data_IF_587937217609
#
_entry.id   IF_587937217609
#
_cell.length_a   1.000
_cell.length_b   1.000
_cell.length_c   1.000
_cell.angle_alpha   90.00
_cell.angle_beta   90.00
_cell.angle_gamma   90.00
#
_symmetry.space_group_name_H-M   'P 1'
#
loop_
_entity.id
_entity.type
_entity.pdbx_description
1 polymer ?
#
# COMPACT_ATOMS: atom_id res chain seq x y z
N UNK A 1 -11.06 -21.86 6.36
CA UNK A 1 -12.27 -20.38 5.64
C UNK A 1 -12.58 -19.77 6.93
N UNK A 2 -12.91 -18.60 6.90
CA UNK A 2 -13.57 -18.14 8.49
C UNK A 2 -15.27 -18.27 7.65
N UNK A 3 -16.16 -18.87 8.84
CA UNK A 3 -17.66 -18.35 8.49
C UNK A 3 -18.13 -17.36 8.27
N UNK A 4 -17.95 -16.31 7.15
CA UNK A 4 -18.08 -14.99 7.29
C UNK A 4 -19.69 -14.83 6.88
N UNK A 5 -20.41 -13.75 7.72
CA UNK A 5 -22.07 -13.36 7.27
C UNK A 5 -22.07 -11.96 7.31
N UNK A 6 -22.86 -11.83 6.43
CA UNK A 6 -23.25 -10.17 6.03
C UNK A 6 -24.47 -9.26 6.08
N UNK A 7 -24.59 -8.10 6.69
CA UNK A 7 -25.65 -7.79 7.14
C UNK A 7 -26.35 -6.74 6.04
N UNK A 8 -27.42 -7.19 5.65
CA UNK A 8 -28.12 -6.48 4.42
C UNK A 8 -29.00 -5.42 5.31
N UNK A 9 -29.23 -4.29 4.75
CA UNK A 9 -30.41 -3.39 4.98
C UNK A 9 -31.27 -3.01 3.88
N UNK A 10 -32.55 -3.40 4.38
CA UNK A 10 -33.49 -3.60 3.33
C UNK A 10 -34.53 -2.42 3.17
N UNK A 11 -34.59 -1.41 1.46
CA UNK A 11 -35.42 -0.52 1.96
C UNK A 11 -36.98 -0.69 0.55
N UNK A 12 -37.90 -1.02 0.86
CA UNK A 12 -38.80 -1.00 -0.14
C UNK A 12 -39.69 0.24 -0.16
N UNK A 13 -39.91 -0.13 -1.50
CA UNK A 13 -40.52 1.38 -2.28
C UNK A 13 -42.32 1.85 -1.59
N UNK A 14 -43.06 0.41 -1.17
CA UNK A 14 -44.09 0.48 -0.36
C UNK A 14 -44.31 -0.55 0.74
N UNK A 15 -45.47 0.03 1.64
CA UNK A 15 -45.91 -0.80 2.45
C UNK A 15 -46.36 -2.39 2.48
N UNK A 16 -47.16 -2.72 0.92
CA UNK A 16 -47.93 -3.48 0.31
C UNK A 16 -46.80 -4.59 -0.33
N UNK A 17 -45.72 -4.23 0.06
CA UNK A 17 -44.45 -5.09 -0.86
C UNK A 17 -43.95 -6.25 -0.23
N UNK A 18 -45.18 -6.49 1.22
CA UNK A 18 -45.01 -7.48 2.05
C UNK A 18 -44.45 -8.91 1.43
N UNK A 19 -45.23 -9.45 0.62
CA UNK A 19 -44.88 -10.80 -0.12
C UNK A 19 -43.26 -10.30 -0.68
N UNK A 20 -42.97 -9.26 -1.16
CA UNK A 20 -41.56 -9.52 -1.80
C UNK A 20 -40.43 -9.21 -1.12
N UNK A 21 -40.49 -8.87 0.23
CA UNK A 21 -39.56 -8.32 1.33
C UNK A 21 -39.66 -9.75 1.57
N UNK A 22 -40.73 -10.56 2.46
CA UNK A 22 -40.71 -11.76 3.06
C UNK A 22 -39.92 -12.49 1.94
N UNK A 23 -40.28 -13.16 0.89
CA UNK A 23 -39.34 -13.84 -0.23
C UNK A 23 -37.36 -13.62 0.14
N UNK A 24 -37.52 -11.78 -0.19
CA UNK A 24 -35.92 -11.40 -0.46
C UNK A 24 -35.20 -12.07 0.81
N UNK A 25 -35.63 -11.37 2.11
CA UNK A 25 -35.64 -11.59 3.58
C UNK A 25 -35.41 -13.44 3.66
N UNK A 26 -36.25 -13.77 3.53
CA UNK A 26 -36.54 -15.73 3.62
C UNK A 26 -35.03 -15.79 2.45
N UNK A 27 -34.52 -15.38 1.59
CA UNK A 27 -33.88 -16.02 0.46
C UNK A 27 -32.47 -15.35 1.59
N UNK A 28 -32.14 -14.22 1.46
CA UNK A 28 -31.30 -13.81 1.76
C UNK A 28 -30.42 -14.70 3.42
N UNK A 29 -31.64 -14.85 4.44
CA UNK A 29 -31.26 -15.78 5.37
C UNK A 29 -31.04 -17.10 4.80
N UNK A 30 -31.47 -17.58 4.40
CA UNK A 30 -30.98 -19.03 3.33
C UNK A 30 -29.53 -18.90 2.80
N UNK A 31 -29.26 -18.36 2.53
CA UNK A 31 -27.72 -17.99 2.34
C UNK A 31 -26.59 -17.20 3.21
N UNK A 32 -26.74 -16.90 4.40
CA UNK A 32 -26.70 -16.75 5.31
C UNK A 32 -26.40 -15.28 5.61
N UNK A 33 -26.81 -14.18 4.80
CA UNK A 33 -26.75 -13.21 5.23
C UNK A 33 -27.57 -12.93 6.94
N UNK A 34 -27.41 -11.53 6.99
CA UNK A 34 -28.59 -11.19 8.26
C UNK A 34 -29.59 -9.88 7.36
N UNK A 35 -30.53 -10.13 7.57
CA UNK A 35 -31.65 -9.44 7.02
C UNK A 35 -32.47 -8.83 7.60
N UNK A 36 -32.33 -7.14 7.28
CA UNK A 36 -32.48 -6.11 8.26
C UNK A 36 -33.49 -4.79 7.54
N UNK A 37 -34.63 -4.53 7.90
CA UNK A 37 -35.70 -3.18 7.16
C UNK A 37 -36.77 -3.05 7.94
N UNK A 38 -37.40 -2.01 7.37
CA UNK A 38 -38.04 -0.90 8.24
C UNK A 38 -39.79 -1.69 7.84
N UNK A 39 -40.41 -2.37 8.55
CA UNK A 39 -42.18 -2.79 7.59
C UNK A 39 -43.35 -0.88 7.94
N UNK A 40 -42.88 -0.28 8.46
CA UNK A 40 -43.37 1.03 8.52
C UNK A 40 -42.09 1.97 8.67
N UNK A 41 -42.62 3.28 8.00
CA UNK A 41 -42.01 4.74 8.01
C UNK A 41 -42.56 5.53 8.30
N UNK A 42 -42.09 6.33 9.39
CA UNK A 42 -42.35 7.03 10.50
C UNK A 42 -41.16 8.48 10.77
N UNK A 43 -41.33 9.71 11.09
CA UNK A 43 -40.10 10.37 11.63
C UNK A 43 -39.15 10.07 12.42
N UNK A 44 -40.03 9.05 13.55
CA UNK A 44 -39.24 8.55 14.12
C UNK A 44 -38.34 6.95 14.15
N UNK A 45 -39.26 6.51 12.68
CA UNK A 45 -38.16 5.37 12.43
C UNK A 45 -36.95 5.92 11.29
N UNK A 46 -37.10 6.71 11.12
CA UNK A 46 -35.97 7.53 10.38
C UNK A 46 -34.67 7.54 10.80
N UNK A 47 -34.18 7.84 12.41
CA UNK A 47 -33.14 7.58 13.35
C UNK A 47 -32.69 6.02 13.22
N UNK A 48 -33.26 5.64 12.94
CA UNK A 48 -33.44 3.94 13.58
C UNK A 48 -32.55 3.26 11.91
N UNK A 49 -33.32 4.01 10.96
CA UNK A 49 -33.14 3.14 9.60
C UNK A 49 -31.12 3.84 9.41
N UNK A 50 -31.38 5.49 9.83
CA UNK A 50 -29.58 5.33 9.32
C UNK A 50 -28.92 4.72 10.30
N UNK A 51 -29.11 4.58 11.18
CA UNK A 51 -28.34 4.01 12.33
C UNK A 51 -28.43 2.46 11.69
N UNK A 52 -28.96 1.68 11.04
CA UNK A 52 -29.22 0.22 10.63
C UNK A 52 -28.04 0.38 9.03
N UNK A 53 -28.13 1.58 8.26
CA UNK A 53 -27.87 1.84 7.52
C UNK A 53 -26.02 2.09 7.66
N UNK A 54 -25.45 2.65 8.85
CA UNK A 54 -24.67 3.10 8.95
C UNK A 54 -23.46 1.07 9.60
N UNK A 55 -24.25 0.85 10.03
CA UNK A 55 -23.83 -0.64 10.70
C UNK A 55 -23.99 -1.98 9.62
N UNK A 56 -24.87 -1.74 8.29
CA UNK A 56 -25.03 -2.76 7.36
C UNK A 56 -23.82 -2.59 5.98
N UNK A 57 -23.62 -3.92 6.01
CA UNK A 57 -22.38 -4.21 5.33
C UNK A 57 -23.23 -3.92 3.71
N UNK A 58 -24.38 -4.37 3.43
CA UNK A 58 -24.96 -3.70 2.14
C UNK A 58 -26.04 -3.22 2.03
N UNK A 59 -26.62 -2.34 0.53
CA UNK A 59 -28.02 -1.79 0.96
C UNK A 59 -28.56 -2.58 -0.17
N UNK A 60 -30.19 -3.09 -0.20
CA UNK A 60 -30.77 -3.71 -0.95
C UNK A 60 -32.08 -2.57 -0.86
N UNK A 61 -32.23 -2.18 -1.91
CA UNK A 61 -33.28 -1.20 -2.67
C UNK A 61 -34.92 -2.33 -3.54
N UNK A 62 -35.50 -2.41 -2.77
CA UNK A 62 -36.73 -2.83 -3.92
C UNK A 62 -37.94 -2.18 -4.18
N UNK A 63 -38.20 -1.94 -5.29
CA UNK A 63 -38.98 -1.47 -5.68
C UNK A 63 -40.15 -2.19 -6.76
N UNK A 64 -40.84 -1.63 -6.18
CA UNK A 64 -42.69 -2.80 -6.59
C UNK A 64 -43.06 -1.08 -7.59
N UNK A 65 -44.27 -0.27 -7.19
CA UNK A 65 -44.84 0.72 -8.15
C UNK A 65 -45.36 1.48 -7.20
N UNK A 66 -45.41 2.05 -6.31
CA UNK A 66 -45.54 3.40 -5.42
C UNK A 66 -43.72 3.87 -5.22
N UNK A 67 -44.46 5.24 -5.13
CA UNK A 67 -42.93 6.00 -4.31
C UNK A 67 -43.15 5.78 -2.90
N UNK A 68 -44.05 5.89 -2.47
CA UNK A 68 -44.11 5.63 -0.67
C UNK A 68 -44.96 6.63 -0.14
N UNK A 69 -44.46 6.20 1.26
CA UNK A 69 -44.30 7.67 2.48
C UNK A 69 -43.50 8.72 2.11
N UNK A 70 -44.13 9.58 2.50
CA UNK A 70 -43.10 10.59 2.53
C UNK A 70 -42.70 11.47 3.99
N UNK A 71 -41.79 12.25 3.86
CA UNK A 71 -41.47 13.16 5.18
C UNK A 71 -42.07 14.16 4.87
N UNK A 72 -41.93 14.61 6.00
CA UNK A 72 -42.50 16.43 5.73
C UNK A 72 -41.68 17.32 4.99
N UNK A 73 -40.72 16.86 4.35
CA UNK A 73 -40.28 17.67 3.28
C UNK A 73 -40.93 17.29 2.01
N UNK A 74 -41.77 16.61 1.71
CA UNK A 74 -42.57 15.83 0.70
C UNK A 74 -41.46 14.87 -0.07
N UNK A 75 -40.45 14.36 0.35
CA UNK A 75 -39.42 13.47 -0.13
C UNK A 75 -39.50 11.96 0.50
N UNK A 76 -39.79 10.98 -0.55
CA UNK A 76 -39.69 9.52 0.21
C UNK A 76 -38.93 9.01 0.80
N UNK A 77 -39.16 8.43 2.17
CA UNK A 77 -38.40 7.70 2.93
C UNK A 77 -36.97 6.86 2.60
N UNK A 78 -37.58 6.09 1.37
CA UNK A 78 -36.79 5.28 0.42
C UNK A 78 -35.98 5.80 -0.13
N UNK A 79 -35.79 7.29 -0.69
CA UNK A 79 -35.04 7.97 -1.56
C UNK A 79 -34.13 8.48 -0.50
N UNK A 80 -34.87 8.93 0.72
CA UNK A 80 -34.25 9.76 1.65
C UNK A 80 -33.07 8.50 2.31
N UNK A 81 -33.46 7.29 2.95
CA UNK A 81 -32.32 6.05 2.43
C UNK A 81 -31.59 5.73 1.64
N UNK A 82 -31.78 5.67 0.31
CA UNK A 82 -30.91 6.08 -0.91
C UNK A 82 -29.83 6.77 -1.10
N UNK A 83 -30.24 8.72 -0.43
CA UNK A 83 -29.30 9.22 -0.46
C UNK A 83 -28.25 9.23 0.78
N UNK A 84 -28.74 8.46 2.04
CA UNK A 84 -27.82 8.27 3.05
C UNK A 84 -27.00 7.58 3.19
N UNK A 85 -27.47 6.48 2.21
CA UNK A 85 -26.77 4.89 1.70
C UNK A 85 -25.37 5.91 1.04
N UNK A 86 -26.04 6.43 -0.06
CA UNK A 86 -24.67 6.94 -0.79
C UNK A 86 -23.68 7.23 -0.17
N UNK A 87 -24.16 8.62 0.31
CA UNK A 87 -23.04 9.34 1.01
C UNK A 87 -22.49 8.89 2.44
N UNK A 88 -23.07 7.61 2.45
CA UNK A 88 -22.20 6.75 3.26
C UNK A 88 -20.96 5.72 2.72
N UNK A 89 -21.20 5.65 1.07
CA UNK A 89 -20.42 4.90 0.33
C UNK A 89 -20.97 3.41 0.48
N UNK A 90 -21.93 3.07 1.05
CA UNK A 90 -22.62 2.07 0.85
C UNK A 90 -22.58 1.08 -0.29
N UNK A 91 -22.03 -0.02 -0.59
CA UNK A 91 -22.67 -1.13 -1.98
C UNK A 91 -24.17 -1.03 -1.67
N UNK A 92 -25.15 -0.66 -2.81
CA UNK A 92 -26.63 -0.75 -2.89
C UNK A 92 -26.37 -1.77 -4.14
N UNK A 93 -27.40 -2.59 -3.91
CA UNK A 93 -28.20 -3.47 -5.04
C UNK A 93 -29.73 -2.86 -5.25
N UNK A 94 -29.99 -2.61 -6.73
CA UNK A 94 -31.59 -2.75 -6.80
C UNK A 94 -32.30 -3.47 -7.55
N UNK A 95 -33.49 -3.86 -6.83
CA UNK A 95 -33.99 -5.07 -7.38
C UNK A 95 -35.11 -3.77 -7.99
N UNK A 96 -35.90 -4.10 -9.11
CA UNK A 96 -37.04 -3.25 -9.76
C UNK A 96 -37.96 -4.23 -10.12
N UNK A 97 -39.22 -3.67 -10.31
CA UNK A 97 -40.27 -4.91 -10.45
C UNK A 97 -40.16 -3.98 -11.73
N UNK A 98 -39.76 -4.89 -13.31
CA UNK A 98 -39.49 -4.68 -14.44
C UNK A 98 -40.96 -3.65 -15.07
N UNK A 99 -42.22 -4.26 -15.15
CA UNK A 99 -43.70 -3.58 -15.28
C UNK A 99 -44.30 -2.98 -14.07
N UNK A 100 -43.99 -1.61 -13.39
CA UNK A 100 -44.76 -1.49 -12.34
C UNK A 100 -46.03 -0.84 -12.93
N UNK A 101 -46.67 -0.76 -14.12
CA UNK A 101 -47.47 0.11 -14.44
C UNK A 101 -49.03 -1.60 -14.49
N UNK A 102 -48.08 -2.36 -14.84
CA UNK A 102 -49.03 -3.73 -14.90
C UNK A 102 -49.53 -4.27 -13.43
N UNK A 103 -48.92 -3.86 -12.54
CA UNK A 103 -49.44 -3.84 -11.06
C UNK A 103 -50.71 -3.89 -10.98
N UNK A 104 -51.14 -3.98 -9.88
CA UNK A 104 -53.28 -4.26 -9.47
C UNK A 104 -53.15 -3.21 -9.28
N UNK A 105 -54.19 -2.10 -9.46
CA UNK A 105 -54.20 -1.01 -9.31
C UNK A 105 -53.92 -0.22 -8.12
N UNK A 106 -54.52 -1.68 -6.78
CA UNK A 106 -54.43 -0.94 -6.13
C UNK A 106 -52.87 -1.13 -5.13
N UNK A 107 -52.00 -1.26 -6.00
CA UNK A 107 -50.70 -1.29 -5.70
C UNK A 107 -50.09 0.12 -6.28
N UNK A 108 -51.38 0.52 -6.28
CA UNK A 108 -50.31 2.46 -7.38
C UNK A 108 -50.48 3.38 -6.37
N UNK A 109 -49.87 4.36 -6.75
CA UNK A 109 -50.15 5.81 -6.00
C UNK A 109 -51.06 6.17 -6.41
N UNK A 110 -52.38 6.80 -5.30
CA UNK A 110 -53.74 7.23 -5.82
C UNK A 110 -53.57 8.50 -6.21
N UNK A 111 -52.34 8.98 -5.83
CA UNK A 111 -51.97 10.80 -5.83
C UNK A 111 -50.82 10.96 -6.90
N UNK A 112 -51.67 11.73 -8.34
CA UNK A 112 -50.42 11.63 -9.84
C UNK A 112 -49.01 11.78 -9.45
N UNK A 113 -48.98 12.82 -8.87
CA UNK A 113 -47.81 13.41 -8.10
C UNK A 113 -46.33 12.62 -7.70
N UNK A 114 -46.67 11.38 -6.98
CA UNK A 114 -46.18 10.46 -6.28
C UNK A 114 -45.91 9.56 -7.50
N UNK A 115 -46.67 8.97 -8.42
CA UNK A 115 -46.27 8.11 -9.47
C UNK A 115 -45.48 8.98 -10.79
N UNK A 116 -45.24 10.29 -10.63
CA UNK A 116 -44.06 10.58 -11.24
C UNK A 116 -42.96 10.69 -10.81
N UNK A 117 -42.83 11.13 -9.46
CA UNK A 117 -41.71 10.74 -8.52
C UNK A 117 -41.33 9.23 -8.66
N UNK A 118 -42.40 9.00 -8.42
CA UNK A 118 -41.57 7.14 -8.55
C UNK A 118 -40.99 6.92 -9.83
N UNK A 119 -41.09 7.79 -10.89
CA UNK A 119 -40.68 7.03 -12.16
C UNK A 119 -39.26 7.88 -12.21
N UNK A 120 -39.28 9.41 -12.06
CA UNK A 120 -38.14 9.57 -11.96
C UNK A 120 -37.16 9.21 -10.90
N UNK A 121 -37.43 8.72 -9.85
CA UNK A 121 -36.76 8.21 -8.76
C UNK A 121 -36.40 6.48 -9.10
N UNK A 122 -36.91 6.22 -10.18
CA UNK A 122 -37.08 4.91 -10.69
C UNK A 122 -35.97 4.75 -12.12
N UNK A 123 -35.63 5.94 -12.75
CA UNK A 123 -34.96 6.29 -13.69
C UNK A 123 -33.37 7.37 -13.39
N UNK A 124 -33.73 7.24 -11.88
CA UNK A 124 -32.86 8.18 -11.13
C UNK A 124 -31.41 6.76 -10.83
N UNK A 125 -31.84 5.62 -10.32
CA UNK A 125 -31.65 4.52 -9.67
C UNK A 125 -30.96 3.65 -10.98
N UNK A 126 -31.35 3.76 -12.18
CA UNK A 126 -31.04 2.71 -13.48
C UNK A 126 -30.13 3.27 -13.52
N UNK A 127 -30.14 4.89 -14.00
CA UNK A 127 -29.01 5.86 -14.37
C UNK A 127 -27.48 5.72 -13.30
N UNK A 128 -27.41 5.70 -11.87
CA UNK A 128 -26.94 6.26 -11.02
C UNK A 128 -26.21 4.85 -10.19
N UNK A 129 -27.02 3.73 -10.40
CA UNK A 129 -26.58 2.73 -9.69
C UNK A 129 -25.90 1.68 -10.39
N UNK A 130 -25.22 0.90 -9.86
CA UNK A 130 -24.24 -0.28 -11.21
C UNK A 130 -25.12 -1.35 -11.19
N UNK A 131 -25.82 -1.87 -9.93
CA UNK A 131 -26.17 -3.09 -9.71
C UNK A 131 -28.05 -3.25 -9.31
N UNK A 132 -28.46 -3.03 -11.05
CA UNK A 132 -29.53 -2.81 -10.71
C UNK A 132 -30.52 -4.34 -11.66
N UNK A 133 -31.60 -5.09 -10.45
CA UNK A 133 -31.59 -6.60 -11.25
C UNK A 133 -33.22 -5.86 -11.71
N UNK A 134 -33.94 -6.77 -12.62
CA UNK A 134 -35.34 -6.66 -12.75
C UNK A 134 -36.31 -8.04 -12.62
N UNK A 135 -37.22 -7.74 -12.03
CA UNK A 135 -38.29 -9.18 -11.61
C UNK A 135 -39.65 -8.63 -11.98
N UNK A 136 -40.38 -9.93 -12.22
CA UNK A 136 -41.80 -9.70 -12.73
C UNK A 136 -42.99 -10.69 -11.86
N UNK A 137 -41.92 -11.09 -10.72
CA UNK A 137 -42.54 -12.43 -10.08
C UNK A 137 -42.11 -12.19 -8.35
N UNK A 138 -42.49 -13.18 -7.68
CA UNK A 138 -41.74 -13.38 -6.69
C UNK A 138 -40.47 -14.59 -6.91
N UNK A 139 -41.13 -15.37 -7.93
CA UNK A 139 -40.09 -17.04 -8.02
C UNK A 139 -38.97 -16.10 -8.93
N UNK A 140 -39.03 -15.17 -9.72
CA UNK A 140 -37.84 -14.08 -10.47
C UNK A 140 -37.00 -13.64 -9.48
N UNK A 141 -37.82 -13.08 -8.08
CA UNK A 141 -37.03 -11.92 -7.58
C UNK A 141 -35.97 -13.08 -6.52
N UNK A 142 -36.65 -14.06 -6.16
CA UNK A 142 -35.90 -15.05 -5.39
C UNK A 142 -34.40 -15.95 -6.13
N UNK A 143 -35.31 -15.54 -7.42
CA UNK A 143 -33.84 -16.19 -8.58
C UNK A 143 -32.72 -15.02 -8.91
N UNK A 144 -32.88 -13.79 -8.95
CA UNK A 144 -32.42 -12.63 -9.21
C UNK A 144 -31.29 -12.32 -8.06
N UNK A 145 -32.31 -12.66 -6.91
CA UNK A 145 -31.09 -12.23 -5.05
C UNK A 145 -30.04 -13.63 -5.86
N UNK A 146 -30.60 -15.16 -5.93
CA UNK A 146 -29.66 -15.95 -5.56
C UNK A 146 -28.40 -15.90 -6.82
N UNK A 147 -29.00 -15.36 -7.35
CA UNK A 147 -28.15 -14.93 -8.73
C UNK A 147 -26.62 -14.00 -8.18
N UNK A 148 -27.21 -12.81 -8.13
CA UNK A 148 -26.70 -11.51 -7.99
C UNK A 148 -25.77 -11.43 -6.96
N UNK A 149 -26.69 -12.00 -5.27
CA UNK A 149 -25.93 -11.36 -4.45
C UNK A 149 -24.47 -12.23 -4.19
N UNK A 150 -24.22 -13.69 -4.72
CA UNK A 150 -22.87 -13.99 -4.34
C UNK A 150 -21.66 -13.31 -5.67
N UNK A 151 -22.08 -12.42 -6.46
CA UNK A 151 -20.75 -11.67 -8.01
C UNK A 151 -21.10 -10.25 -6.79
N UNK A 152 -22.26 -9.88 -5.83
CA UNK A 152 -22.22 -8.62 -4.81
C UNK A 152 -20.80 -8.84 -4.03
N UNK A 153 -20.76 -10.07 -3.63
CA UNK A 153 -19.34 -10.51 -2.58
C UNK A 153 -17.72 -10.46 -3.12
N UNK A 154 -18.46 -10.27 -4.71
CA UNK A 154 -16.73 -10.46 -5.21
C UNK A 154 -16.36 -8.97 -5.88
N UNK A 155 -17.29 -8.39 -6.26
CA UNK A 155 -17.36 -7.29 -7.03
C UNK A 155 -16.81 -5.89 -6.08
N UNK A 156 -17.86 -6.07 -4.42
CA UNK A 156 -17.79 -4.98 -3.87
C UNK A 156 -17.59 -5.72 -2.33
N UNK A 157 -16.16 -6.06 -1.66
CA UNK A 157 -16.00 -6.97 -0.78
C UNK A 157 -15.88 -5.78 0.23
N UNK A 158 -16.76 -6.37 1.27
CA UNK A 158 -16.64 -5.76 2.53
C UNK A 158 -16.42 -6.64 3.79
N UNK A 159 -15.83 -5.80 4.96
CA UNK A 159 -15.39 -6.64 6.38
C UNK A 159 -16.32 -7.85 6.31
N UNK A 160 -17.39 -7.67 6.89
CA UNK A 160 -18.83 -8.69 7.32
C UNK A 160 -18.48 -9.05 8.71
N UNK A 161 -19.40 -10.04 9.06
CA UNK A 161 -19.27 -10.36 10.62
C UNK A 161 -18.78 -11.64 10.58
N UNK A 162 -17.99 -11.71 11.17
CA UNK A 162 -17.27 -13.65 12.05
C UNK A 162 -17.53 -13.52 13.09
N UNK A 163 -18.54 -14.86 13.18
CA UNK A 163 -18.55 -14.91 14.49
C UNK A 163 -17.18 -15.34 15.57
N UNK A 164 -17.03 -14.83 16.98
CA UNK A 164 -15.84 -14.98 17.47
C UNK A 164 -15.69 -16.19 17.97
N UNK A 165 -14.62 -16.95 17.27
CA UNK A 165 -14.30 -18.26 17.93
C UNK A 165 -12.67 -18.46 18.57
N UNK A 166 -13.05 -19.04 19.46
CA UNK A 166 -11.25 -18.54 19.95
C UNK A 166 -10.89 -17.05 20.47
N UNK A 167 -11.60 -16.19 20.29
CA UNK A 167 -11.19 -14.69 20.54
C UNK A 167 -10.14 -14.78 22.03
N UNK A 168 -10.43 -15.35 22.85
CA UNK A 168 -9.42 -15.67 24.38
C UNK A 168 -8.30 -16.10 23.64
N UNK A 169 -8.00 -17.39 22.89
CA UNK A 169 -7.23 -17.94 22.88
C UNK A 169 -6.11 -16.97 21.56
N UNK A 170 -6.90 -15.98 20.74
CA UNK A 170 -6.19 -15.35 19.74
C UNK A 170 -5.69 -14.31 20.80
N UNK A 171 -6.34 -13.72 21.42
CA UNK A 171 -5.67 -12.65 22.33
C UNK A 171 -4.35 -12.80 23.24
N UNK A 172 -5.14 -13.62 23.63
CA UNK A 172 -3.52 -14.92 24.44
C UNK A 172 -1.97 -14.99 23.77
N UNK A 173 -2.13 -15.27 22.56
CA UNK A 173 -1.49 -15.78 21.53
C UNK A 173 -0.86 -13.80 20.99
N UNK A 174 -1.82 -13.36 20.75
CA UNK A 174 -0.86 -12.00 20.49
C UNK A 174 0.03 -11.35 21.33
N UNK A 175 -0.41 -11.47 22.76
CA UNK A 175 -0.04 -10.81 23.71
C UNK A 175 1.31 -11.53 24.29
N UNK A 176 1.22 -12.72 24.33
CA UNK A 176 2.79 -13.41 24.46
C UNK A 176 3.37 -13.26 22.92
N UNK A 177 3.07 -13.14 21.88
CA UNK A 177 4.22 -12.62 20.92
C UNK A 177 4.61 -11.02 20.73
N UNK A 178 3.63 -10.40 21.24
CA UNK A 178 4.32 -8.77 21.96
C UNK A 178 5.21 -8.92 23.26
N UNK A 179 5.45 -9.66 24.12
CA UNK A 179 5.80 -10.08 24.66
C UNK A 179 7.17 -10.35 24.35
N UNK A 180 7.42 -11.68 23.87
CA UNK A 180 8.49 -12.35 23.28
C UNK A 180 9.19 -11.01 21.98
N UNK A 181 8.57 -10.56 21.67
CA UNK A 181 8.86 -9.13 20.69
C UNK A 181 9.70 -8.34 21.41
N UNK A 182 9.19 -7.38 22.41
CA UNK A 182 9.87 -6.76 23.41
C UNK A 182 10.94 -7.17 24.05
N UNK A 183 11.32 -9.02 24.39
CA UNK A 183 11.93 -9.24 24.71
C UNK A 183 12.87 -9.40 23.52
N UNK A 184 12.86 -9.94 23.13
CA UNK A 184 13.95 -9.88 21.66
C UNK A 184 14.75 -8.62 21.20
N UNK A 185 13.82 -7.78 21.51
CA UNK A 185 14.56 -6.28 20.90
C UNK A 185 15.14 -5.95 21.88
N UNK A 186 14.77 -6.02 23.43
CA UNK A 186 15.70 -5.94 24.66
C UNK A 186 17.18 -7.00 24.35
N UNK A 187 16.80 -7.66 24.47
CA UNK A 187 18.29 -9.10 23.96
C UNK A 187 19.16 -8.45 22.73
N UNK A 188 18.31 -8.02 21.80
CA UNK A 188 19.15 -7.42 20.84
C UNK A 188 19.53 -6.44 20.84
N UNK A 189 19.10 -5.31 22.10
CA UNK A 189 19.89 -4.19 22.69
C UNK A 189 21.05 -4.58 23.79
N UNK A 190 20.69 -5.52 24.28
CA UNK A 190 21.56 -5.63 25.73
C UNK A 190 22.72 -6.62 25.32
N UNK A 191 22.79 -7.06 23.73
CA UNK A 191 23.78 -8.29 23.04
C UNK A 191 25.26 -7.15 23.06
N UNK A 192 25.74 -6.96 24.14
CA UNK A 192 27.29 -6.17 23.86
C UNK A 192 28.08 -6.54 22.85
N UNK A 193 28.05 -5.50 21.72
CA UNK A 193 29.00 -5.94 20.61
C UNK A 193 30.09 -6.85 20.81
N UNK A 194 30.48 -7.92 20.38
CA UNK A 194 31.80 -8.36 20.48
C UNK A 194 32.64 -7.71 20.36
N UNK A 195 33.65 -7.23 21.72
CA UNK A 195 34.90 -6.47 20.76
C UNK A 195 35.90 -6.97 19.93
N UNK A 196 35.75 -8.38 20.20
CA UNK A 196 36.53 -9.13 18.51
C UNK A 196 36.29 -8.89 17.55
N UNK A 197 34.86 -9.06 17.22
CA UNK A 197 33.74 -9.20 16.12
C UNK A 197 33.40 -7.43 15.67
N UNK A 198 33.47 -6.22 16.62
CA UNK A 198 33.54 -4.82 16.46
C UNK A 198 35.07 -4.42 15.66
N UNK A 199 34.47 -4.25 14.79
CA UNK A 199 35.85 -3.14 13.74
C UNK A 199 36.10 -1.78 14.62
N UNK A 200 36.89 -1.56 14.81
CA UNK A 200 37.19 0.05 15.44
C UNK A 200 36.77 1.35 14.68
N UNK A 201 35.97 2.04 15.02
CA UNK A 201 35.89 3.28 14.64
C UNK A 201 37.43 3.89 13.80
N UNK A 202 37.04 4.51 12.67
CA UNK A 202 38.51 4.90 12.06
C UNK A 202 37.77 6.63 11.24
N UNK A 203 39.02 7.26 11.68
CA UNK A 203 39.36 8.35 11.64
C UNK A 203 39.13 8.92 10.35
N UNK A 204 38.44 10.01 9.52
CA UNK A 204 38.47 10.64 8.58
C UNK A 204 39.86 10.58 7.41
N UNK A 205 40.78 10.78 8.47
CA UNK A 205 42.26 10.98 8.02
C UNK A 205 42.96 9.93 8.26
N UNK A 206 42.27 8.85 8.65
CA UNK A 206 43.31 7.10 8.27
C UNK A 206 43.31 6.87 7.06
N UNK A 207 43.94 6.05 6.58
CA UNK A 207 44.07 5.74 5.41
C UNK A 207 43.90 3.75 5.26
N UNK A 208 42.77 4.14 4.39
CA UNK A 208 42.85 2.69 3.85
C UNK A 208 43.43 2.33 2.51
N UNK A 209 44.46 1.49 3.01
CA UNK A 209 45.07 0.36 1.95
C UNK A 209 44.16 -0.63 0.92
N UNK A 210 44.71 -0.90 -0.16
CA UNK A 210 44.19 -1.91 -0.96
C UNK A 210 44.40 -1.86 -2.36
N UNK A 211 44.42 -3.51 -2.47
CA UNK A 211 45.03 -3.51 -3.89
C UNK A 211 43.36 -3.86 -4.89
N UNK A 212 44.00 -3.22 -6.10
CA UNK A 212 43.29 -3.04 -7.24
C UNK A 212 43.91 -3.58 -8.64
N UNK A 213 43.09 -4.88 -9.33
CA UNK A 213 43.82 -4.81 -10.83
C UNK A 213 43.03 -4.20 -11.71
N UNK A 214 44.00 -3.16 -12.84
CA UNK A 214 43.73 -2.77 -14.38
C UNK A 214 44.28 -3.74 -15.60
N UNK A 215 43.83 -3.10 -16.75
CA UNK A 215 44.09 -3.68 -17.80
C UNK A 215 45.56 -1.91 -18.28
N UNK A 216 46.40 -1.90 -18.73
CA UNK A 216 46.95 -0.62 -19.12
C UNK A 216 47.70 -1.20 -20.56
N UNK A 217 47.17 -0.24 -21.26
CA UNK A 217 47.24 -0.17 -22.72
C UNK A 217 48.47 0.76 -23.21
N UNK A 218 49.63 -0.06 -24.13
CA UNK A 218 50.73 0.70 -24.45
C UNK A 218 50.63 0.01 -25.83
N UNK A 219 50.96 0.77 -27.03
CA UNK A 219 51.64 0.44 -27.89
C UNK A 219 50.65 -0.32 -28.76
N UNK A 220 49.45 -0.62 -28.47
CA UNK A 220 48.07 -2.02 -28.90
C UNK A 220 48.29 -3.13 -28.33
N UNK A 221 49.20 -3.05 -27.22
CA UNK A 221 48.97 -4.01 -26.36
C UNK A 221 48.66 -3.55 -25.10
N UNK A 222 48.09 -5.11 -23.75
CA UNK A 222 47.49 -4.40 -22.69
C UNK A 222 48.77 -5.56 -22.25
N UNK A 223 48.75 -4.74 -20.59
CA UNK A 223 49.24 -5.53 -19.03
C UNK A 223 48.13 -5.30 -18.79
N UNK A 224 48.35 -6.58 -17.87
CA UNK A 224 47.79 -6.15 -16.22
C UNK A 224 48.48 -5.97 -15.48
N UNK A 225 47.87 -4.77 -14.50
CA UNK A 225 48.49 -4.51 -13.41
C UNK A 225 47.82 -4.68 -12.32
N UNK A 226 48.61 -4.74 -11.39
CA UNK A 226 48.52 -4.96 -9.51
C UNK A 226 48.50 -3.45 -8.48
N UNK A 227 47.77 -2.94 -8.79
CA UNK A 227 48.19 -1.81 -7.43
C UNK A 227 47.73 -1.96 -6.39
N UNK A 228 49.01 -1.21 -5.13
CA UNK A 228 48.35 -1.06 -4.23
C UNK A 228 48.04 0.53 -4.35
N UNK A 229 46.98 0.78 -3.61
CA UNK A 229 46.45 2.03 -3.87
C UNK A 229 46.23 2.47 -1.75
N UNK A 230 46.42 3.72 -1.72
CA UNK A 230 45.74 3.98 -0.38
C UNK A 230 44.99 5.14 -0.33
N UNK A 231 43.86 5.65 0.17
CA UNK A 231 42.93 6.89 0.11
C UNK A 231 42.88 7.39 1.72
N UNK A 232 42.33 8.39 1.76
CA UNK A 232 41.70 8.44 3.69
C UNK A 232 40.20 7.93 3.27
N UNK A 233 39.53 7.94 4.31
CA UNK A 233 38.21 7.51 4.51
C UNK A 233 37.96 8.81 3.97
N UNK A 234 38.14 9.97 4.25
CA UNK A 234 37.73 11.32 3.74
C UNK A 234 37.40 11.29 2.32
N UNK A 235 38.17 10.52 1.56
CA UNK A 235 38.23 10.55 -0.15
C UNK A 235 36.91 9.06 -0.03
N UNK A 236 37.34 8.02 0.62
CA UNK A 236 36.28 7.14 0.16
C UNK A 236 34.77 7.61 0.20
N UNK A 237 34.50 8.37 1.34
CA UNK A 237 33.51 8.76 1.61
C UNK A 237 32.68 9.40 0.94
N UNK A 238 33.22 10.36 0.14
CA UNK A 238 33.32 11.61 -0.89
C UNK A 238 32.93 10.74 -2.31
N UNK A 239 33.86 10.23 -2.43
CA UNK A 239 33.58 8.72 -3.89
C UNK A 239 32.14 8.05 -3.90
N UNK A 240 31.62 7.51 -2.77
CA UNK A 240 30.63 7.22 -2.74
C UNK A 240 29.82 7.51 -2.48
N UNK A 241 29.71 8.15 -1.08
CA UNK A 241 28.24 8.68 -0.80
C UNK A 241 27.88 9.96 -1.44
N UNK A 242 27.93 10.58 -2.51
CA UNK A 242 27.54 10.96 -3.93
C UNK A 242 26.16 9.91 -4.64
N UNK A 243 26.70 8.66 -4.56
CA UNK A 243 26.04 7.60 -5.10
C UNK A 243 24.89 6.88 -3.92
N UNK A 244 24.54 7.08 -3.08
CA UNK A 244 23.87 6.74 -1.81
C UNK A 244 23.50 7.50 -1.14
N UNK A 245 23.09 8.84 -1.97
CA UNK A 245 22.12 9.66 -0.69
C UNK A 245 21.04 8.99 -0.90
N UNK A 246 20.08 8.69 -2.03
CA UNK A 246 19.08 7.83 -2.15
C UNK A 246 19.13 6.20 -1.87
N UNK A 247 18.16 5.88 -1.77
CA UNK A 247 18.20 3.99 -1.69
C UNK A 247 18.71 3.54 -2.90
N UNK A 248 20.26 3.08 -2.77
CA UNK A 248 20.68 2.74 -3.98
C UNK A 248 21.02 1.10 -3.62
N UNK A 249 21.16 -0.07 -4.63
CA UNK A 249 21.35 -1.61 -4.22
C UNK A 249 23.25 -1.62 -4.17
N UNK A 250 23.26 -2.44 -3.37
CA UNK A 250 24.59 -2.78 -2.65
C UNK A 250 25.86 -3.30 -4.25
N UNK A 251 25.49 -3.57 -5.22
CA UNK A 251 26.21 -3.89 -6.40
C UNK A 251 26.75 -2.25 -6.93
N UNK A 252 26.30 -1.03 -6.71
CA UNK A 252 26.60 0.42 -6.89
C UNK A 252 28.10 0.23 -5.98
N UNK A 253 28.53 -0.17 -5.01
CA UNK A 253 29.90 0.17 -4.79
C UNK A 253 31.07 -0.46 -5.06
N UNK A 254 30.59 -1.51 -6.06
CA UNK A 254 31.64 -1.90 -6.84
C UNK A 254 31.74 -1.56 -7.78
N UNK A 255 30.73 -0.54 -8.62
CA UNK A 255 30.59 -0.40 -9.83
C UNK A 255 31.13 1.45 -9.54
N UNK A 256 31.07 1.98 -8.50
CA UNK A 256 31.79 3.26 -8.04
C UNK A 256 33.34 3.28 -8.28
N UNK A 257 33.45 1.92 -6.56
CA UNK A 257 34.46 2.36 -7.14
C UNK A 257 35.53 1.96 -8.32
N UNK A 258 35.02 0.78 -9.34
CA UNK A 258 35.62 0.84 -10.56
C UNK A 258 35.74 1.82 -11.61
N UNK A 259 34.83 2.60 -11.53
CA UNK A 259 34.37 4.02 -12.06
C UNK A 259 36.01 4.82 -12.33
N UNK A 260 36.03 5.43 -10.76
CA UNK A 260 36.72 6.09 -10.12
C UNK A 260 38.39 5.62 -10.05
N UNK A 261 38.48 3.92 -10.29
CA UNK A 261 39.94 3.77 -10.31
C UNK A 261 39.84 3.32 -11.64
N UNK A 262 39.00 3.96 -12.97
CA UNK A 262 39.44 4.09 -13.89
C UNK A 262 39.76 5.29 -14.63
N UNK A 263 39.12 6.29 -13.89
CA UNK A 263 39.39 7.46 -14.11
C UNK A 263 41.22 7.81 -13.53
N UNK A 264 41.06 7.46 -12.41
CA UNK A 264 42.40 8.07 -12.12
C UNK A 264 43.33 7.01 -12.15
N UNK A 265 43.30 6.32 -12.62
CA UNK A 265 44.39 4.50 -12.84
C UNK A 265 45.88 5.40 -13.48
N UNK A 266 45.22 5.85 -14.98
CA UNK A 266 46.67 5.88 -15.88
C UNK A 266 47.80 6.55 -14.87
N UNK A 267 47.71 7.40 -13.47
CA UNK A 267 48.31 7.99 -12.92
C UNK A 267 49.19 6.78 -12.27
N UNK A 268 48.60 5.66 -11.99
CA UNK A 268 48.80 4.39 -11.31
C UNK A 268 49.71 3.90 -12.26
N UNK A 269 48.99 3.50 -13.44
CA UNK A 269 49.99 2.71 -14.33
C UNK A 269 50.63 3.25 -15.12
N UNK A 270 51.53 4.57 -14.95
CA UNK A 270 52.70 5.27 -15.66
C UNK A 270 53.50 5.04 -15.02
N UNK A 271 53.44 4.92 -13.22
CA UNK A 271 54.85 4.66 -12.58
C UNK A 271 55.34 3.01 -12.72
N UNK A 272 54.77 1.78 -13.30
CA UNK A 272 55.25 1.38 -14.25
C UNK A 272 55.27 0.71 -15.59
N UNK A 273 54.39 1.83 -15.87
CA UNK A 273 54.66 1.72 -17.62
C UNK A 273 54.36 3.49 -17.97
N UNK A 274 55.47 4.08 -18.02
CA UNK A 274 55.28 5.42 -18.14
C UNK A 274 54.90 5.48 -19.79
N UNK A 275 55.07 4.68 -20.61
CA UNK A 275 54.17 4.81 -21.94
C UNK A 275 52.49 4.46 -22.10
N UNK A 276 52.08 4.29 -21.18
CA UNK A 276 50.52 4.17 -21.02
C UNK A 276 49.73 5.11 -21.30
N UNK A 277 49.11 4.96 -21.94
CA UNK A 277 48.04 5.96 -23.03
C UNK A 277 46.61 5.92 -22.53
N UNK A 278 46.36 4.39 -22.25
CA UNK A 278 44.61 4.47 -21.94
C UNK A 278 45.03 3.18 -20.38
N UNK A 279 43.98 3.12 -20.17
CA UNK A 279 43.49 2.18 -18.61
C UNK A 279 42.37 1.70 -18.91
N UNK A 280 41.91 0.95 -18.66
CA UNK A 280 40.43 0.03 -18.14
C UNK A 280 40.35 -1.64 -17.75
N UNK A 281 38.92 -1.82 -17.16
CA UNK A 281 38.76 -2.47 -16.48
C UNK A 281 39.54 -2.42 -14.60
N UNK A 282 39.79 -1.47 -14.32
CA UNK A 282 39.76 -1.29 -13.12
C UNK A 282 38.63 -2.30 -12.06
N UNK A 283 39.52 -2.74 -11.35
CA UNK A 283 38.68 -3.69 -10.27
C UNK A 283 39.07 -3.96 -9.26
N UNK A 284 38.43 -3.41 -8.13
CA UNK A 284 39.00 -3.71 -6.69
C UNK A 284 38.69 -4.97 -6.32
N UNK A 285 39.66 -5.51 -5.11
CA UNK A 285 39.80 -6.26 -4.88
C UNK A 285 38.24 -6.60 -3.89
N UNK A 286 37.86 -8.05 -4.26
CA UNK A 286 35.89 -8.38 -3.55
C UNK A 286 36.39 -8.12 -1.67
N UNK A 287 37.63 -8.42 -1.04
CA UNK A 287 37.57 -8.55 -0.01
C UNK A 287 38.04 -6.74 0.52
N UNK A 288 38.44 -6.14 -0.01
CA UNK A 288 38.80 -4.93 -0.26
C UNK A 288 37.21 -3.87 0.26
N UNK A 289 36.40 -4.15 -0.74
CA UNK A 289 35.05 -3.63 -1.17
C UNK A 289 34.50 -4.09 0.20
N UNK A 290 34.38 -5.45 0.50
CA UNK A 290 33.50 -6.00 1.85
C UNK A 290 34.35 -5.13 3.16
N UNK A 291 35.40 -5.11 3.12
CA UNK A 291 35.86 -4.01 4.51
C UNK A 291 36.34 -2.47 4.63
N UNK A 292 35.84 -2.33 3.37
CA UNK A 292 35.23 -0.98 2.59
C UNK A 292 33.66 -0.77 3.65
N UNK A 293 32.88 -1.96 3.10
CA UNK A 293 31.52 -1.54 3.52
C UNK A 293 30.85 -1.65 4.78
N UNK A 294 31.78 -2.80 5.61
CA UNK A 294 31.84 -2.96 7.10
C UNK A 294 32.45 -2.01 7.82
N UNK A 295 33.26 -1.10 7.65
CA UNK A 295 34.15 -0.07 7.86
C UNK A 295 32.63 1.10 8.05
N UNK A 296 32.89 1.38 6.60
CA UNK A 296 31.63 2.62 6.67
C UNK A 296 30.20 2.49 7.42
N UNK A 297 29.77 1.37 7.71
CA UNK A 297 28.58 0.71 8.18
C UNK A 297 28.80 0.87 9.70
N UNK A 298 29.58 0.63 10.24
CA UNK A 298 30.70 0.51 11.75
C UNK A 298 30.94 1.83 11.81
N UNK A 299 31.31 3.11 10.98
CA UNK A 299 31.37 4.45 11.39
C UNK A 299 30.34 5.32 11.48
N UNK A 300 28.46 4.46 11.24
CA UNK A 300 27.62 5.01 10.87
C UNK A 300 27.38 5.85 9.30
N UNK A 301 28.50 5.75 8.66
CA UNK A 301 28.10 6.57 7.24
C UNK A 301 27.17 6.06 6.12
N UNK A 302 26.77 4.83 6.46
CA UNK A 302 25.62 4.26 5.85
C UNK A 302 25.08 3.03 6.26
N UNK A 303 23.53 2.69 6.27
CA UNK A 303 22.72 2.20 6.90
C UNK A 303 21.71 1.22 5.72
N UNK A 304 21.43 0.38 5.85
CA UNK A 304 20.39 -0.37 5.10
C UNK A 304 19.06 0.36 5.59
N UNK A 305 18.27 0.68 3.99
CA UNK A 305 17.17 1.10 4.13
C UNK A 305 16.13 0.18 2.98
N UNK A 306 15.71 -0.53 3.65
CA UNK A 306 14.94 -1.58 2.87
C UNK A 306 15.59 -2.44 1.67
N UNK A 307 14.40 -2.92 0.41
CA UNK A 307 14.75 -3.94 -0.54
C UNK A 307 14.20 -3.24 -1.77
N UNK A 308 14.98 -3.67 -2.71
CA UNK A 308 13.78 -3.19 -4.24
C UNK A 308 13.04 -4.56 -4.60
N UNK A 309 12.30 -4.22 -5.73
CA UNK A 309 11.21 -5.35 -6.22
C UNK A 309 11.90 -6.45 -6.80
N UNK A 310 13.04 -6.96 -6.81
CA UNK A 310 13.49 -7.49 -6.98
C UNK A 310 14.53 -8.40 -5.74
N UNK A 311 13.52 -7.75 -4.58
CA UNK A 311 14.35 -8.55 -3.03
C UNK A 311 15.58 -7.88 -2.61
N UNK A 312 16.60 -7.13 -3.57
CA UNK A 312 18.09 -6.57 -2.95
C UNK A 312 17.88 -5.69 -2.15
N UNK A 313 18.91 -5.85 -0.99
CA UNK A 313 19.04 -4.82 -0.17
C UNK A 313 19.88 -3.32 -0.60
N UNK A 314 19.18 -2.49 0.02
CA UNK A 314 19.21 -1.37 -0.93
C UNK A 314 20.06 -0.27 0.34
N UNK A 315 20.98 0.66 0.16
CA UNK A 315 21.83 1.25 1.17
C UNK A 315 22.00 2.66 0.89
N UNK A 316 21.71 3.66 1.85
CA UNK A 316 21.58 4.77 2.04
C UNK A 316 22.90 5.42 3.06
N UNK A 317 23.34 6.69 2.62
CA UNK A 317 24.24 7.62 3.93
C UNK A 317 23.44 7.96 4.73
N UNK A 318 23.80 7.92 5.68
CA UNK A 318 23.43 8.48 7.23
C UNK A 318 23.07 10.11 7.19
N UNK A 319 22.54 11.02 7.90
CA UNK A 319 22.79 12.54 8.26
C UNK A 319 24.10 12.66 8.72
N UNK A 320 24.61 11.47 9.34
CA UNK A 320 26.21 12.13 10.22
C UNK A 320 27.21 12.32 8.58
N UNK A 321 26.65 11.26 7.74
CA UNK A 321 27.79 11.18 6.63
C UNK A 321 27.19 12.20 5.66
N UNK A 322 26.12 12.71 5.57
CA UNK A 322 26.03 13.83 4.28
C UNK A 322 26.72 15.26 5.62
N UNK A 323 26.30 15.44 6.82
CA UNK A 323 27.11 16.34 7.03
C UNK A 323 29.15 16.53 7.12
N UNK A 324 29.58 15.26 7.33
CA UNK A 324 30.44 15.33 7.00
C UNK A 324 31.07 15.95 5.70
N UNK A 325 29.65 15.32 4.84
CA UNK A 325 30.39 15.50 3.26
C UNK A 325 30.02 16.56 2.98
N UNK A 326 29.16 17.57 3.38
CA UNK A 326 29.17 18.89 3.56
C UNK A 326 30.54 19.28 3.98
N UNK A 327 31.01 19.29 4.97
CA UNK A 327 32.74 19.74 5.64
C UNK A 327 33.52 19.97 4.94
N UNK A 328 33.62 18.65 3.90
CA UNK A 328 34.88 18.39 3.42
C UNK A 328 35.12 18.65 1.98
N UNK A 329 33.88 19.27 1.10
CA UNK A 329 33.38 19.65 -0.17
C UNK A 329 33.80 21.44 0.47
N UNK A 330 33.69 21.85 1.28
CA UNK A 330 34.10 23.03 1.82
C UNK A 330 35.93 23.40 2.04
N UNK A 331 36.18 22.24 2.43
CA UNK A 331 37.84 22.12 2.70
C UNK A 331 38.54 21.85 1.29
N UNK A 332 37.90 21.01 0.69
CA UNK A 332 38.33 20.66 -0.83
C UNK A 332 38.55 22.36 -1.86
N UNK A 333 36.89 23.17 -1.58
CA UNK A 333 37.38 24.30 -1.97
C UNK A 333 38.34 25.20 -1.57
N UNK A 334 38.95 25.04 -0.14
CA UNK A 334 39.67 25.98 0.38
C UNK A 334 41.46 25.31 -0.15
N UNK A 335 41.38 24.00 -0.60
CA UNK A 335 42.99 23.80 -1.05
C UNK A 335 42.74 24.42 -2.46
N UNK A 336 41.94 24.48 -3.26
CA UNK A 336 41.84 24.72 -4.85
C UNK A 336 42.17 26.43 -4.46
N UNK A 337 41.78 27.40 -3.19
CA UNK A 337 42.21 28.60 -3.37
C UNK A 337 43.50 28.96 -3.24
N UNK A 338 44.57 28.33 -2.52
CA UNK A 338 46.05 28.67 -1.66
C UNK A 338 46.51 28.48 -3.28
N UNK A 339 46.35 27.50 -4.36
CA UNK A 339 47.66 27.32 -5.35
C UNK A 339 47.65 28.52 -6.36
N UNK A 340 47.28 29.77 -6.10
CA UNK A 340 47.54 30.59 -7.46
C UNK A 340 47.88 31.89 -5.91
N UNK A 341 49.38 32.47 -5.62
CA UNK A 341 50.33 33.25 -5.74
C UNK A 341 51.55 32.91 -5.14
N UNK A 342 52.57 33.27 -6.28
CA UNK A 342 53.56 33.18 -6.57
C UNK A 342 54.66 31.75 -6.53
#
# INVERSE_FOLDING_TARGET
MLDKRYQVFISTSGNEMQPERIILSQTLVGMGFFSWGLEQRTPLSTAFARRQIDDCDYVVLLLGSQYGEQSVSGVGYMHLEYIYAVTKQKPIIVFMHDDPDSRDPSLQDATPQLRDKFKEFRQLLQKEVDQVFSYRSLRDLEMAVRLNMPQMLERYPVTGWVRPQNSQSLHDEIDRLKARNAQLETELGNRKVDPFLSVPKVSMHELFAFEYRMHAYQDGNFKELKIQKKLTWAQLLSILGSTFTNPTPEEFFSKRMNEYLNETGLEDARVEMPRAHAVARSQMNIRALHSLKIQMRQNEWIVPNGRDDRQRLLWQITPKASKLLDSNLLDADRIHQFKSAY
#
